data_IF_723512791908
#
_entry.id   IF_723512791908
#
_cell.length_a   1.000
_cell.length_b   1.000
_cell.length_c   1.000
_cell.angle_alpha   90.00
_cell.angle_beta   90.00
_cell.angle_gamma   90.00
#
_symmetry.space_group_name_H-M   'P 1'
#
loop_
_entity.id
_entity.type
_entity.pdbx_description
1 polymer ?
#
# COMPACT_ATOMS: atom_id res chain seq x y z
N UNK A 1 -16.41 -43.92 41.42
CA UNK A 1 -15.25 -44.41 42.86
C UNK A 1 -14.75 -42.92 42.84
N UNK A 2 -14.68 -42.59 44.10
CA UNK A 2 -13.52 -42.21 44.97
C UNK A 2 -12.57 -41.82 44.81
N UNK A 3 -11.52 -40.67 45.04
CA UNK A 3 -11.97 -39.97 46.44
C UNK A 3 -11.07 -38.83 46.13
N UNK A 4 -10.55 -37.41 46.27
CA UNK A 4 -11.18 -36.63 47.17
C UNK A 4 -10.11 -36.27 48.31
N UNK A 5 -9.72 -35.11 48.62
CA UNK A 5 -9.38 -34.42 50.06
C UNK A 5 -7.13 -34.16 49.49
N UNK A 6 -6.39 -33.41 50.18
CA UNK A 6 -7.13 -32.08 51.29
C UNK A 6 -6.38 -30.94 50.69
N UNK A 7 -6.64 -29.40 51.73
CA UNK A 7 -6.11 -28.27 51.92
C UNK A 7 -4.43 -28.25 52.58
N UNK A 8 -3.85 -27.44 52.86
CA UNK A 8 -2.93 -27.16 53.66
C UNK A 8 -3.16 -25.47 53.45
N UNK A 9 -3.85 -24.48 54.67
CA UNK A 9 -3.23 -23.22 54.77
C UNK A 9 -2.31 -22.84 55.89
N UNK A 10 -1.89 -22.28 55.64
CA UNK A 10 -0.94 -21.46 56.95
C UNK A 10 -1.16 -19.49 57.06
N UNK A 11 -1.70 -19.49 58.30
CA UNK A 11 -1.47 -18.23 58.75
C UNK A 11 -0.32 -17.77 59.53
N UNK A 12 -0.03 -16.62 58.87
CA UNK A 12 0.76 -16.01 59.80
C UNK A 12 0.59 -14.37 60.19
N UNK A 13 -0.41 -14.18 61.17
CA UNK A 13 -0.64 -12.86 62.13
C UNK A 13 1.16 -12.70 62.32
N UNK A 14 1.53 -11.35 62.49
CA UNK A 14 1.56 -10.43 63.53
C UNK A 14 1.56 -9.43 63.33
N UNK A 15 0.74 -8.40 64.01
CA UNK A 15 0.94 -6.79 64.87
C UNK A 15 0.67 -5.43 63.72
N UNK A 16 -0.15 -5.23 64.24
CA UNK A 16 -1.15 -3.87 64.10
C UNK A 16 0.13 -2.36 65.34
N UNK A 17 0.57 -2.07 64.77
CA UNK A 17 1.31 -0.32 65.45
C UNK A 17 0.30 0.65 64.27
N UNK A 18 -0.94 1.22 64.79
CA UNK A 18 -1.37 2.99 64.23
C UNK A 18 -0.72 4.20 65.27
N UNK A 19 0.00 5.00 64.55
CA UNK A 19 -0.01 6.36 64.90
C UNK A 19 0.05 7.22 64.06
N UNK A 20 -0.97 8.47 63.87
CA UNK A 20 -2.14 9.58 63.43
C UNK A 20 -0.93 10.81 63.67
N UNK A 21 -0.62 11.42 62.54
CA UNK A 21 -0.94 12.84 62.61
C UNK A 21 -0.65 13.51 61.13
N UNK A 22 -2.17 13.79 60.32
CA UNK A 22 -2.35 15.28 60.85
C UNK A 22 -1.27 16.25 59.86
N UNK A 23 -0.91 17.52 58.73
CA UNK A 23 -0.42 17.71 58.36
C UNK A 23 -1.22 18.12 56.92
N UNK A 24 -2.27 19.45 57.23
CA UNK A 24 -2.28 19.67 55.90
C UNK A 24 -1.36 20.89 55.76
N UNK A 25 -1.00 20.89 54.60
CA UNK A 25 -0.31 22.36 53.98
C UNK A 25 -0.89 22.71 52.39
N UNK A 26 -1.85 23.36 52.80
CA UNK A 26 -2.65 24.28 51.67
C UNK A 26 -1.00 25.02 51.37
N UNK A 27 -0.67 25.06 50.16
CA UNK A 27 0.51 26.28 49.52
C UNK A 27 -0.54 26.85 48.59
N UNK A 28 -1.35 28.24 48.61
CA UNK A 28 -1.70 28.55 48.08
C UNK A 28 -1.15 30.03 46.83
N UNK A 29 -1.10 30.06 46.30
CA UNK A 29 -0.21 30.39 44.86
C UNK A 29 -0.86 31.94 44.26
N UNK A 30 0.17 32.92 45.28
CA UNK A 30 -0.79 33.86 44.72
C UNK A 30 -0.80 34.51 43.33
N UNK A 31 -2.16 35.00 42.88
CA UNK A 31 -2.45 35.33 41.38
C UNK A 31 -1.79 36.79 41.38
N UNK A 32 -0.77 37.51 40.71
CA UNK A 32 -0.48 38.85 40.83
C UNK A 32 -0.78 39.29 39.61
N UNK A 33 -2.43 39.55 39.56
CA UNK A 33 -2.97 40.26 38.19
C UNK A 33 -2.08 41.23 38.16
N UNK A 34 -1.54 41.52 36.69
CA UNK A 34 -0.69 42.97 36.45
C UNK A 34 -1.54 43.39 35.15
N UNK A 35 -2.06 44.46 35.44
CA UNK A 35 -3.11 45.35 34.73
C UNK A 35 -2.25 45.81 33.26
N UNK A 36 -2.94 45.36 32.26
CA UNK A 36 -2.57 45.87 30.84
C UNK A 36 -2.25 47.48 31.14
N UNK A 37 -0.56 48.19 30.69
CA UNK A 37 -0.88 49.63 30.69
C UNK A 37 -1.63 49.77 29.31
N UNK A 38 -2.02 50.97 29.66
CA UNK A 38 -3.10 52.05 28.64
C UNK A 38 -2.44 52.28 27.17
N UNK A 39 -3.79 52.11 26.78
CA UNK A 39 -3.62 52.31 25.49
C UNK A 39 -3.17 53.91 24.94
N UNK A 40 -2.53 53.55 24.74
CA UNK A 40 -1.77 55.10 23.46
C UNK A 40 -2.74 55.61 22.19
N UNK A 41 -3.09 56.37 21.81
CA UNK A 41 -4.08 56.55 21.14
C UNK A 41 -2.76 56.76 19.51
N UNK A 42 -2.54 56.25 19.13
CA UNK A 42 -1.71 56.73 17.80
C UNK A 42 -2.37 56.66 16.10
N UNK A 43 -2.69 57.25 15.72
CA UNK A 43 -3.19 58.39 14.56
C UNK A 43 -2.97 57.81 13.83
N UNK A 44 -3.93 57.39 12.83
CA UNK A 44 -3.92 57.00 11.12
C UNK A 44 -3.00 57.86 10.48
N UNK A 45 -2.09 57.26 9.69
CA UNK A 45 -2.04 56.98 7.80
C UNK A 45 -0.81 56.26 7.87
N UNK A 46 -0.91 55.19 6.99
CA UNK A 46 -0.42 54.61 5.28
C UNK A 46 -0.87 53.46 5.16
N UNK A 47 -1.73 54.03 4.17
CA UNK A 47 -2.86 52.67 3.06
C UNK A 47 -1.36 52.17 2.68
N UNK A 48 -1.51 50.96 2.88
CA UNK A 48 -0.50 49.59 2.18
C UNK A 48 -1.57 49.59 1.00
N UNK A 49 -0.51 49.81 0.07
CA UNK A 49 -1.13 49.57 -1.62
C UNK A 49 -1.67 47.84 -1.46
N UNK A 50 -2.67 47.44 -1.31
CA UNK A 50 -3.09 46.42 -2.01
C UNK A 50 -2.35 46.09 -3.23
N UNK A 51 -1.29 45.66 -2.76
CA UNK A 51 -0.69 44.81 -4.59
C UNK A 51 -1.57 43.43 -4.57
N UNK A 52 -2.88 43.77 -5.60
CA UNK A 52 -3.32 42.81 -6.25
C UNK A 52 -2.66 41.67 -6.61
N UNK A 53 -2.25 40.57 -6.00
CA UNK A 53 -1.62 39.33 -6.33
C UNK A 53 -2.14 38.56 -7.06
N UNK A 54 -1.64 38.95 -8.59
CA UNK A 54 -2.43 37.96 -9.67
C UNK A 54 -2.68 36.20 -9.02
N UNK A 55 -3.85 36.12 -8.98
CA UNK A 55 -4.15 34.35 -8.03
C UNK A 55 -2.61 33.63 -9.04
N UNK A 56 -2.44 32.76 -8.45
CA UNK A 56 -1.16 31.81 -8.27
C UNK A 56 -2.52 31.22 -10.02
N UNK A 57 -1.28 30.88 -11.02
CA UNK A 57 -1.81 29.55 -11.71
C UNK A 57 -2.83 28.44 -11.57
N UNK A 58 -3.48 28.05 -12.19
CA UNK A 58 -4.05 26.77 -11.74
C UNK A 58 -2.75 25.93 -12.19
N UNK A 59 -3.19 25.11 -11.23
CA UNK A 59 -2.51 23.97 -11.00
C UNK A 59 -2.21 23.08 -12.15
N UNK A 60 -1.28 22.17 -12.83
CA UNK A 60 -1.04 21.54 -14.00
C UNK A 60 -2.02 20.26 -13.91
N UNK A 61 -2.52 19.92 -14.71
CA UNK A 61 -3.86 19.03 -14.77
C UNK A 61 -2.94 18.12 -15.80
N UNK A 62 -3.31 16.42 -16.13
CA UNK A 62 -2.92 15.37 -16.67
C UNK A 62 -4.40 15.18 -17.35
N UNK A 63 -4.17 15.16 -18.51
CA UNK A 63 -5.55 14.35 -19.08
C UNK A 63 -5.62 12.66 -17.97
N UNK A 64 -7.24 12.69 -18.71
CA UNK A 64 -7.56 11.20 -18.08
C UNK A 64 -6.37 10.02 -17.83
N UNK A 65 -6.37 9.10 -17.02
CA UNK A 65 -5.85 7.97 -17.26
C UNK A 65 -6.13 6.81 -17.77
N UNK A 66 -5.70 5.93 -18.83
CA UNK A 66 -5.82 5.05 -19.31
C UNK A 66 -6.60 3.80 -18.21
N UNK A 67 -7.32 3.09 -18.75
CA UNK A 67 -7.99 2.00 -17.81
C UNK A 67 -7.28 1.24 -16.58
N UNK A 68 -6.18 0.48 -17.46
CA UNK A 68 -4.91 -0.17 -17.15
C UNK A 68 -3.85 0.28 -16.62
N UNK A 69 -4.33 1.59 -15.89
CA UNK A 69 -3.05 2.04 -14.95
C UNK A 69 -2.80 1.25 -13.92
N UNK A 70 -1.86 1.57 -13.44
CA UNK A 70 -1.43 1.50 -12.07
C UNK A 70 -0.40 2.42 -11.42
N UNK A 71 -0.08 2.37 -9.79
CA UNK A 71 0.72 3.31 -9.56
C UNK A 71 2.51 2.04 -8.94
N UNK A 72 3.29 2.73 -8.73
CA UNK A 72 4.52 2.02 -8.17
C UNK A 72 5.72 3.13 -8.29
N UNK A 73 6.47 3.09 -7.32
CA UNK A 73 7.84 3.82 -7.41
C UNK A 73 7.32 5.44 -7.05
N UNK A 74 6.44 5.62 -6.64
CA UNK A 74 6.03 7.10 -6.74
C UNK A 74 5.80 7.97 -8.19
N UNK A 75 5.37 6.43 -9.44
CA UNK A 75 4.76 6.82 -10.53
C UNK A 75 3.48 6.71 -10.73
N UNK A 76 2.84 6.85 -11.83
CA UNK A 76 2.12 6.11 -12.55
C UNK A 76 2.07 5.10 -14.17
N UNK A 77 1.94 4.59 -14.65
CA UNK A 77 2.13 3.77 -15.45
C UNK A 77 1.36 2.89 -16.49
N UNK A 78 1.02 2.31 -17.25
CA UNK A 78 0.16 1.26 -17.87
C UNK A 78 0.85 1.19 -19.07
N UNK A 79 0.13 -0.15 -19.69
CA UNK A 79 0.87 -0.90 -21.05
C UNK A 79 1.97 -1.64 -20.83
N UNK A 80 2.22 -2.38 -19.41
CA UNK A 80 3.29 -3.13 -19.09
C UNK A 80 2.25 -4.61 -18.47
N UNK A 81 1.44 -5.41 -18.79
CA UNK A 81 1.02 -6.16 -17.95
C UNK A 81 2.13 -7.47 -17.35
N UNK A 82 1.66 -7.37 -16.31
CA UNK A 82 2.39 -8.35 -14.87
C UNK A 82 2.07 -10.28 -15.23
N UNK A 83 0.99 -10.51 -16.21
CA UNK A 83 0.99 -11.71 -16.52
C UNK A 83 1.28 -12.04 -18.38
N UNK A 84 1.97 -13.29 -18.43
CA UNK A 84 2.33 -13.11 -19.98
C UNK A 84 1.43 -13.24 -20.81
N UNK A 85 1.59 -12.38 -21.60
CA UNK A 85 1.06 -11.81 -22.83
C UNK A 85 1.70 -13.00 -24.38
N UNK A 86 0.90 -13.97 -24.56
CA UNK A 86 0.88 -15.09 -25.30
C UNK A 86 1.23 -14.58 -27.02
N UNK A 87 1.62 -14.58 -27.93
CA UNK A 87 1.78 -14.26 -29.11
C UNK A 87 2.74 -13.74 -29.79
N UNK A 88 2.84 -13.48 -31.43
CA UNK A 88 3.67 -12.87 -32.04
C UNK A 88 4.13 -11.47 -31.97
N UNK A 89 2.77 -10.61 -31.83
CA UNK A 89 2.88 -9.40 -31.41
C UNK A 89 2.46 -8.62 -29.96
N UNK A 90 2.93 -9.57 -28.81
CA UNK A 90 2.86 -9.55 -27.44
C UNK A 90 4.21 -8.32 -27.50
N UNK A 91 5.09 -8.19 -28.10
CA UNK A 91 5.92 -7.09 -28.03
C UNK A 91 5.11 -5.65 -28.42
N UNK A 92 4.88 -5.94 -29.40
CA UNK A 92 3.84 -4.32 -29.99
C UNK A 92 2.72 -4.29 -28.91
N UNK A 93 1.80 -5.16 -28.13
CA UNK A 93 1.29 -5.09 -26.93
C UNK A 93 1.63 -4.26 -25.84
N UNK A 94 3.35 -5.03 -25.73
CA UNK A 94 3.72 -4.67 -24.24
C UNK A 94 4.66 -3.00 -24.33
N UNK A 95 4.09 -2.09 -24.25
CA UNK A 95 4.02 -0.57 -24.66
C UNK A 95 4.42 0.18 -23.19
N UNK A 96 5.12 0.14 -22.73
CA UNK A 96 5.27 1.20 -21.02
C UNK A 96 5.26 2.46 -21.24
N UNK A 97 4.26 2.60 -21.01
CA UNK A 97 3.89 4.19 -20.44
C UNK A 97 3.81 4.65 -19.17
N UNK A 98 5.87 5.51 -18.94
CA UNK A 98 5.75 5.69 -17.55
C UNK A 98 5.66 7.43 -17.36
N UNK A 99 4.93 7.63 -16.01
CA UNK A 99 4.85 9.07 -15.75
C UNK A 99 5.99 9.33 -15.37
N UNK A 100 7.14 10.77 -16.15
CA UNK A 100 7.95 11.34 -15.54
C UNK A 100 7.24 12.88 -14.59
N UNK A 101 7.17 12.14 -13.28
CA UNK A 101 6.93 13.26 -12.37
C UNK A 101 7.60 14.85 -12.43
N UNK A 102 9.27 14.80 -13.03
CA UNK A 102 9.11 15.63 -13.43
C UNK A 102 8.98 16.89 -14.28
N UNK A 103 8.84 16.06 -15.40
CA UNK A 103 8.32 16.96 -16.68
C UNK A 103 7.09 16.65 -16.75
N UNK A 104 6.26 16.13 -16.20
CA UNK A 104 4.81 16.17 -16.18
C UNK A 104 4.20 15.15 -17.50
N UNK A 105 5.14 14.43 -17.88
CA UNK A 105 5.11 14.07 -19.57
C UNK A 105 5.00 12.10 -19.41
N UNK A 106 4.07 11.42 -20.27
CA UNK A 106 4.62 9.98 -20.18
C UNK A 106 5.69 9.72 -21.27
N UNK A 107 6.77 9.10 -20.28
CA UNK A 107 7.80 8.03 -21.15
C UNK A 107 7.74 7.18 -21.74
N UNK A 108 7.99 6.78 -23.34
CA UNK A 108 8.03 5.33 -23.34
C UNK A 108 9.36 4.79 -23.62
N UNK A 109 9.61 3.49 -22.49
CA UNK A 109 10.95 3.01 -22.53
C UNK A 109 10.82 1.97 -23.94
N UNK A 110 12.71 1.89 -24.36
CA UNK A 110 12.31 1.27 -25.56
C UNK A 110 12.28 0.00 -24.84
N UNK A 111 11.86 -1.14 -26.21
CA UNK A 111 11.31 -2.38 -25.95
C UNK A 111 12.77 -3.62 -26.28
N UNK A 112 12.81 -4.79 -26.01
CA UNK A 112 13.41 -5.90 -26.66
C UNK A 112 13.62 -6.12 -28.52
N UNK A 113 14.60 -6.27 -28.36
CA UNK A 113 14.60 -6.51 -29.94
C UNK A 113 14.59 -7.86 -29.91
N UNK A 114 14.05 -8.62 -30.84
CA UNK A 114 14.04 -10.01 -31.35
C UNK A 114 15.24 -10.43 -31.83
N UNK A 115 16.64 -11.79 -31.48
CA UNK A 115 17.26 -11.73 -31.88
C UNK A 115 17.26 -12.35 -33.31
N UNK A 116 17.88 -12.04 -34.55
CA UNK A 116 17.37 -12.45 -36.01
C UNK A 116 17.64 -14.09 -35.58
N UNK A 117 16.57 -14.79 -36.78
CA UNK A 117 16.01 -16.02 -36.85
C UNK A 117 15.61 -16.58 -35.59
N UNK A 118 14.81 -16.29 -35.08
CA UNK A 118 14.23 -16.17 -33.76
C UNK A 118 12.66 -15.63 -33.88
N UNK A 119 11.85 -16.34 -33.23
CA UNK A 119 10.36 -16.25 -33.46
C UNK A 119 9.72 -15.60 -32.44
N UNK A 120 9.53 -14.10 -31.48
CA UNK A 120 8.54 -14.02 -30.70
C UNK A 120 7.23 -14.59 -30.20
N UNK A 121 7.69 -15.35 -28.88
CA UNK A 121 6.34 -16.57 -28.33
C UNK A 121 5.53 -15.84 -27.47
N UNK A 122 5.97 -14.48 -26.91
CA UNK A 122 5.19 -13.92 -25.71
C UNK A 122 6.13 -12.83 -24.68
N UNK A 123 6.00 -12.06 -24.00
CA UNK A 123 6.65 -11.53 -22.98
C UNK A 123 5.43 -10.90 -21.97
N UNK A 124 6.25 -10.35 -20.83
CA UNK A 124 5.38 -9.90 -19.90
C UNK A 124 6.44 -8.66 -18.92
N UNK A 125 5.85 -7.64 -18.58
CA UNK A 125 6.99 -6.43 -17.97
C UNK A 125 6.47 -6.51 -16.78
N UNK A 126 7.34 -5.77 -15.58
CA UNK A 126 7.20 -5.13 -14.53
C UNK A 126 8.12 -3.90 -14.39
N UNK A 127 7.71 -2.89 -13.31
CA UNK A 127 8.92 -1.67 -12.84
C UNK A 127 9.33 -1.82 -11.84
N UNK A 128 11.20 -1.46 -11.85
CA UNK A 128 11.84 -1.63 -10.66
C UNK A 128 12.89 -0.48 -10.60
N UNK A 129 13.15 -0.15 -8.93
CA UNK A 129 13.76 1.10 -8.73
C UNK A 129 12.98 1.80 -7.95
N UNK A 130 13.49 3.42 -8.23
CA UNK A 130 12.68 4.40 -7.63
C UNK A 130 12.06 5.31 -8.46
N UNK A 131 11.37 6.40 -8.16
CA UNK A 131 10.95 7.65 -8.99
C UNK A 131 12.22 8.10 -9.90
N UNK A 132 13.63 8.27 -8.92
CA UNK A 132 14.87 8.36 -9.21
C UNK A 132 15.43 7.90 -10.59
N UNK A 133 15.78 6.73 -10.42
CA UNK A 133 16.19 5.45 -11.23
C UNK A 133 15.21 4.40 -11.61
N UNK A 134 13.79 4.64 -12.46
CA UNK A 134 13.19 3.98 -12.60
C UNK A 134 13.10 3.32 -13.56
N UNK A 135 13.38 2.00 -13.51
CA UNK A 135 13.59 0.84 -14.63
C UNK A 135 12.31 0.01 -15.08
N UNK A 136 12.23 -0.43 -16.41
CA UNK A 136 11.38 -1.62 -16.79
C UNK A 136 12.34 -2.86 -17.26
N UNK A 137 11.64 -4.12 -16.63
CA UNK A 137 12.32 -5.37 -16.51
C UNK A 137 11.29 -6.03 -17.79
N UNK A 138 11.47 -6.46 -18.67
CA UNK A 138 10.76 -7.36 -19.59
C UNK A 138 11.26 -8.77 -19.38
N UNK A 139 10.46 -9.79 -19.45
CA UNK A 139 10.85 -11.28 -19.98
C UNK A 139 9.79 -11.56 -21.24
N UNK A 140 10.77 -12.36 -21.97
CA UNK A 140 10.31 -12.08 -23.55
C UNK A 140 11.00 -13.92 -23.41
N UNK A 141 9.60 -14.61 -24.28
CA UNK A 141 9.95 -15.67 -24.57
C UNK A 141 10.19 -16.02 -26.17
N UNK A 142 11.09 -16.57 -26.33
CA UNK A 142 11.42 -16.83 -28.19
C UNK A 142 11.71 -17.85 -28.74
N UNK A 143 11.65 -18.12 -30.04
CA UNK A 143 11.78 -20.04 -30.15
C UNK A 143 12.63 -19.91 -31.71
N UNK A 144 13.89 -21.02 -31.72
CA UNK A 144 14.34 -20.39 -32.75
C UNK A 144 13.61 -21.84 -33.41
N UNK A 145 13.38 -21.51 -34.62
CA UNK A 145 12.74 -23.04 -35.50
C UNK A 145 13.65 -23.95 -35.41
N UNK A 146 13.38 -25.33 -35.63
CA UNK A 146 13.99 -26.71 -35.79
C UNK A 146 14.88 -26.59 -37.21
N UNK A 147 16.17 -26.98 -37.55
CA UNK A 147 17.00 -26.45 -38.70
C UNK A 147 17.82 -27.82 -38.76
N UNK A 148 17.19 -28.63 -39.53
CA UNK A 148 18.15 -29.94 -39.27
C UNK A 148 20.20 -29.52 -39.59
N UNK A 149 20.23 -29.99 -38.59
CA UNK A 149 20.46 -30.95 -37.84
C UNK A 149 19.97 -30.63 -35.95
N UNK A 150 19.32 -29.36 -36.19
CA UNK A 150 19.21 -28.75 -34.82
C UNK A 150 17.98 -28.74 -34.55
N UNK A 151 17.51 -29.24 -33.43
CA UNK A 151 16.23 -29.12 -32.81
C UNK A 151 15.76 -27.67 -32.42
N UNK A 152 14.69 -27.56 -32.40
CA UNK A 152 13.97 -26.22 -32.24
C UNK A 152 13.87 -26.00 -30.39
N UNK A 153 14.73 -24.64 -30.48
CA UNK A 153 14.78 -24.37 -29.37
C UNK A 153 14.36 -22.79 -28.41
N UNK A 154 13.50 -23.06 -27.45
CA UNK A 154 12.94 -21.94 -26.74
C UNK A 154 13.77 -21.46 -25.87
N UNK A 155 13.57 -19.86 -25.99
CA UNK A 155 14.80 -19.36 -25.02
C UNK A 155 14.04 -18.40 -24.21
N UNK A 156 14.36 -17.49 -22.72
CA UNK A 156 13.74 -16.89 -22.20
C UNK A 156 14.85 -15.92 -21.59
N UNK A 157 14.18 -14.81 -21.81
CA UNK A 157 15.31 -13.82 -22.00
C UNK A 157 14.66 -12.83 -21.35
N UNK A 158 15.40 -11.96 -19.70
CA UNK A 158 15.13 -11.45 -19.32
C UNK A 158 16.26 -9.63 -19.97
N UNK A 159 15.71 -8.70 -19.76
CA UNK A 159 15.99 -7.54 -20.33
C UNK A 159 15.71 -6.35 -19.50
N UNK A 160 16.75 -5.17 -19.24
CA UNK A 160 16.54 -4.10 -18.72
C UNK A 160 16.62 -3.20 -19.13
N UNK A 161 16.05 -1.94 -19.13
CA UNK A 161 15.85 -0.47 -19.95
C UNK A 161 15.71 0.24 -18.60
N UNK A 162 16.68 1.58 -18.88
CA UNK A 162 16.25 2.67 -17.84
C UNK A 162 15.21 3.56 -18.71
N UNK A 163 14.45 3.71 -17.66
CA UNK A 163 13.15 4.78 -18.33
C UNK A 163 13.26 6.02 -19.12
N UNK A 164 14.20 6.32 -18.59
CA UNK A 164 14.41 7.80 -19.29
C UNK A 164 15.44 8.10 -20.33
N UNK A 165 17.02 6.98 -20.43
CA UNK A 165 17.24 7.38 -21.64
C UNK A 165 16.83 6.18 -22.59
N UNK A 166 16.01 5.19 -22.42
CA UNK A 166 15.73 4.47 -23.11
C UNK A 166 17.02 3.08 -23.63
N UNK A 167 18.24 3.23 -22.62
CA UNK A 167 19.15 2.48 -22.79
C UNK A 167 19.05 1.10 -22.40
N UNK A 168 19.28 -0.12 -22.88
CA UNK A 168 19.64 -1.47 -22.71
C UNK A 168 20.39 -1.73 -21.67
N UNK A 169 19.82 -1.92 -19.79
CA UNK A 169 21.13 -1.63 -18.91
C UNK A 169 21.62 -3.72 -19.03
N UNK A 170 20.64 -4.05 -19.15
CA UNK A 170 21.05 -5.59 -19.17
C UNK A 170 20.15 -6.34 -20.29
N UNK A 171 20.79 -7.59 -20.62
CA UNK A 171 20.16 -8.88 -21.01
C UNK A 171 21.07 -9.99 -20.80
N UNK A 172 19.94 -10.90 -20.07
CA UNK A 172 20.15 -12.34 -19.76
C UNK A 172 19.51 -13.41 -20.49
N UNK A 173 19.80 -14.64 -20.23
CA UNK A 173 19.20 -15.53 -20.49
C UNK A 173 18.61 -16.36 -19.16
N UNK A 174 17.67 -16.15 -18.63
CA UNK A 174 17.26 -16.45 -17.72
C UNK A 174 17.07 -18.35 -17.59
N UNK A 175 18.18 -19.17 -16.65
CA UNK A 175 18.05 -20.08 -16.21
C UNK A 175 17.77 -20.60 -15.12
N UNK A 176 16.99 -21.69 -14.84
CA UNK A 176 16.34 -22.50 -13.43
C UNK A 176 17.51 -22.16 -12.47
N UNK A 177 17.19 -22.41 -11.28
CA UNK A 177 18.27 -21.96 -10.55
C UNK A 177 18.69 -23.22 -9.43
N UNK A 178 18.16 -24.48 -10.51
CA UNK A 178 18.82 -25.66 -9.80
C UNK A 178 18.59 -26.54 -11.29
N UNK A 179 20.07 -27.84 -11.53
CA UNK A 179 19.29 -28.36 -12.88
C UNK A 179 18.20 -28.85 -12.86
N UNK A 180 17.41 -29.78 -11.54
CA UNK A 180 15.97 -30.53 -11.67
C UNK A 180 15.06 -29.69 -12.06
N UNK A 181 15.04 -28.24 -12.14
CA UNK A 181 14.15 -27.40 -12.56
C UNK A 181 13.97 -27.15 -13.76
N UNK A 182 12.89 -26.93 -13.98
CA UNK A 182 12.41 -26.43 -15.59
C UNK A 182 11.56 -25.26 -15.46
N UNK A 183 11.43 -24.42 -16.76
CA UNK A 183 10.88 -23.13 -17.00
C UNK A 183 8.76 -24.28 -16.94
N UNK A 184 8.36 -23.55 -15.54
CA UNK A 184 6.64 -23.49 -15.92
C UNK A 184 6.49 -22.89 -17.22
N UNK A 185 4.83 -23.92 -17.34
CA UNK A 185 4.25 -23.25 -18.79
C UNK A 185 3.72 -21.46 -18.64
N UNK A 186 4.41 -20.59 -19.37
CA UNK A 186 4.57 -19.57 -19.89
C UNK A 186 3.24 -18.59 -19.31
N UNK A 187 2.32 -18.95 -19.80
CA UNK A 187 0.85 -18.85 -19.44
C UNK A 187 0.46 -18.48 -17.89
N UNK A 188 1.27 -19.09 -17.08
CA UNK A 188 1.14 -18.84 -15.55
C UNK A 188 1.86 -18.56 -14.90
N UNK A 189 2.70 -17.66 -15.91
CA UNK A 189 3.88 -16.56 -15.35
C UNK A 189 3.46 -15.40 -15.06
N UNK A 190 4.28 -14.57 -13.81
CA UNK A 190 3.55 -13.12 -13.34
C UNK A 190 4.74 -12.59 -13.29
N UNK A 191 4.71 -11.12 -13.88
CA UNK A 191 6.32 -10.49 -13.05
C UNK A 191 5.71 -9.32 -12.06
N UNK A 192 6.56 -9.30 -10.76
CA UNK A 192 5.92 -7.86 -9.77
C UNK A 192 7.31 -7.50 -9.80
N UNK A 193 6.74 -5.75 -9.36
CA UNK A 193 7.46 -4.75 -9.28
C UNK A 193 8.15 -4.75 -8.01
N UNK A 194 9.84 -5.07 -7.57
CA UNK A 194 10.25 -4.22 -6.65
C UNK A 194 10.93 -3.44 -6.40
N UNK A 195 11.52 -2.71 -5.33
CA UNK A 195 12.22 -1.29 -5.06
C UNK A 195 13.43 -2.15 -6.22
N UNK A 196 14.16 -3.14 -5.43
CA UNK A 196 15.43 -3.39 -5.63
C UNK A 196 15.22 -4.30 -7.32
N UNK A 197 14.34 -4.64 -7.86
CA UNK A 197 14.78 -5.65 -9.07
C UNK A 197 13.52 -6.02 -9.26
N UNK A 198 12.68 -7.26 -9.81
CA UNK A 198 11.30 -8.03 -9.95
C UNK A 198 11.58 -9.31 -9.20
N UNK A 199 10.16 -9.86 -8.85
CA UNK A 199 9.77 -10.68 -8.55
C UNK A 199 9.12 -11.62 -9.78
N UNK A 200 9.37 -13.01 -10.01
CA UNK A 200 8.82 -13.20 -11.22
C UNK A 200 8.70 -15.41 -11.00
N UNK A 201 7.12 -14.64 -10.33
CA UNK A 201 6.02 -15.64 -10.02
C UNK A 201 5.72 -16.74 -10.98
N UNK A 202 5.76 -17.89 -10.42
CA UNK A 202 5.57 -19.13 -11.49
C UNK A 202 6.34 -20.05 -12.29
N UNK A 203 7.90 -18.83 -12.24
CA UNK A 203 8.81 -19.46 -12.88
C UNK A 203 9.39 -20.65 -13.28
N UNK A 204 9.58 -21.19 -12.32
CA UNK A 204 9.96 -23.03 -12.69
C UNK A 204 9.02 -23.96 -11.35
N UNK A 205 9.28 -24.79 -11.84
CA UNK A 205 8.97 -26.27 -11.56
C UNK A 205 9.52 -27.10 -11.38
N UNK A 206 9.89 -28.45 -10.87
CA UNK A 206 10.19 -29.23 -10.64
C UNK A 206 10.24 -30.92 -11.46
N UNK A 207 8.52 -30.27 -12.11
CA UNK A 207 7.82 -31.41 -13.14
C UNK A 207 7.47 -32.37 -12.47
N UNK A 208 8.06 -32.81 -11.17
CA UNK A 208 6.90 -34.14 -10.36
C UNK A 208 5.88 -33.67 -10.15
N UNK A 209 4.58 -33.64 -11.39
CA UNK A 209 3.36 -33.71 -10.82
C UNK A 209 2.69 -32.44 -10.44
N UNK A 210 1.15 -32.38 -10.39
CA UNK A 210 0.42 -31.07 -10.12
C UNK A 210 0.63 -30.58 -8.84
N UNK A 211 1.44 -31.53 -8.18
CA UNK A 211 1.48 -31.05 -6.64
C UNK A 211 2.99 -30.10 -6.12
N UNK A 212 3.62 -29.84 -7.17
CA UNK A 212 4.77 -28.52 -6.89
C UNK A 212 4.59 -27.27 -7.24
N UNK A 213 4.08 -26.66 -6.63
CA UNK A 213 3.49 -25.07 -6.54
C UNK A 213 4.84 -24.13 -7.33
N UNK A 214 4.74 -23.34 -8.38
CA UNK A 214 5.59 -23.21 -9.79
C UNK A 214 6.39 -22.03 -8.10
N UNK A 215 7.35 -21.75 -8.83
CA UNK A 215 8.48 -21.14 -7.53
C UNK A 215 8.21 -19.46 -7.86
N UNK A 216 8.72 -19.08 -6.25
CA UNK A 216 9.28 -17.22 -6.95
C UNK A 216 10.50 -16.94 -6.83
N UNK A 217 11.03 -16.15 -8.31
CA UNK A 217 12.22 -15.91 -8.27
C UNK A 217 12.59 -14.10 -8.47
N UNK A 218 13.40 -14.07 -7.52
CA UNK A 218 13.55 -12.74 -7.21
C UNK A 218 14.69 -12.27 -7.80
N UNK A 219 14.93 -11.02 -9.45
CA UNK A 219 15.79 -11.06 -10.26
C UNK A 219 16.57 -9.19 -9.59
N UNK A 220 17.40 -8.87 -9.89
CA UNK A 220 18.15 -7.66 -9.26
C UNK A 220 17.61 -7.31 -10.99
N UNK A 221 17.33 -5.74 -10.56
CA UNK A 221 17.48 -5.20 -11.25
C UNK A 221 18.17 -3.79 -12.35
N UNK A 222 19.52 -4.37 -11.79
CA UNK A 222 20.62 -4.18 -12.38
C UNK A 222 21.32 -4.93 -13.32
N UNK A 223 21.49 -6.17 -12.97
CA UNK A 223 22.09 -7.04 -14.25
C UNK A 223 21.44 -8.83 -14.36
N UNK A 224 20.04 -8.80 -14.10
CA UNK A 224 19.17 -9.78 -13.75
C UNK A 224 19.75 -11.23 -12.98
N UNK A 225 20.60 -10.82 -12.51
CA UNK A 225 21.39 -11.95 -11.47
C UNK A 225 19.82 -12.22 -10.55
N UNK A 226 19.82 -13.54 -10.19
CA UNK A 226 18.90 -13.98 -9.16
C UNK A 226 19.30 -13.55 -7.97
N UNK A 227 18.79 -13.14 -7.39
CA UNK A 227 19.55 -12.65 -5.76
C UNK A 227 18.96 -13.70 -4.26
N UNK A 228 17.62 -14.18 -4.53
CA UNK A 228 17.15 -15.49 -4.06
C UNK A 228 15.74 -16.04 -4.71
N UNK A 229 15.49 -17.28 -4.75
CA UNK A 229 14.40 -18.22 -4.65
C UNK A 229 13.11 -18.24 -3.45
N UNK A 230 12.41 -18.70 -3.70
CA UNK A 230 11.33 -19.62 -3.03
C UNK A 230 10.61 -20.63 -3.33
N UNK A 231 10.24 -21.64 -2.55
CA UNK A 231 9.43 -23.13 -3.30
C UNK A 231 8.27 -22.18 -3.79
N UNK A 232 7.26 -21.65 -2.82
CA UNK A 232 6.66 -21.00 -3.02
C UNK A 232 6.01 -19.99 -3.98
N UNK A 233 4.91 -19.60 -4.58
CA UNK A 233 4.28 -18.25 -4.64
C UNK A 233 4.06 -17.63 -3.74
N UNK A 234 4.91 -16.13 -4.44
CA UNK A 234 4.68 -15.40 -3.71
C UNK A 234 3.30 -14.15 -3.52
N UNK A 235 2.55 -13.52 -2.87
CA UNK A 235 2.14 -11.87 -2.94
C UNK A 235 3.47 -10.88 -3.11
N UNK A 236 3.27 -10.29 -3.82
CA UNK A 236 4.12 -9.21 -3.93
C UNK A 236 4.02 -7.45 -4.23
N UNK A 237 4.56 -6.77 -3.52
CA UNK A 237 4.25 -5.28 -3.49
C UNK A 237 5.78 -4.69 -3.22
N UNK A 238 6.09 -3.79 -3.39
CA UNK A 238 7.34 -2.85 -3.62
C UNK A 238 8.43 -3.11 -2.59
N UNK A 239 8.06 -3.38 -1.86
CA UNK A 239 8.74 -3.04 -0.33
C UNK A 239 8.52 -4.33 0.42
N UNK A 240 7.35 -5.61 0.19
CA UNK A 240 7.61 -6.90 0.78
C UNK A 240 6.84 -7.66 0.07
N UNK A 241 7.42 -8.94 0.40
CA UNK A 241 7.08 -10.32 -1.03
C UNK A 241 5.98 -10.93 0.95
N UNK A 242 5.02 -11.56 0.36
CA UNK A 242 4.37 -12.49 1.22
C UNK A 242 4.23 -13.98 0.74
N UNK A 243 4.71 -15.23 1.81
CA UNK A 243 4.70 -16.34 1.39
C UNK A 243 3.87 -17.12 2.31
N UNK A 244 2.85 -17.81 1.92
CA UNK A 244 1.78 -18.80 2.63
C UNK A 244 2.92 -19.94 3.09
N UNK A 245 2.92 -19.69 4.85
CA UNK A 245 4.12 -20.52 5.85
C UNK A 245 3.33 -20.88 6.95
N UNK A 246 3.99 -22.26 7.63
CA UNK A 246 3.00 -22.18 8.70
C UNK A 246 4.31 -23.26 9.37
N UNK A 247 4.40 -22.95 10.32
CA UNK A 247 5.65 -23.85 11.61
C UNK A 247 5.10 -24.85 12.25
N UNK A 248 3.90 -24.84 12.66
CA UNK A 248 3.08 -26.02 13.43
C UNK A 248 2.39 -26.92 11.94
N UNK A 249 2.72 -28.33 12.75
CA UNK A 249 2.17 -29.65 11.77
C UNK A 249 0.61 -29.23 12.02
N UNK A 250 0.37 -29.67 10.89
CA UNK A 250 -1.10 -29.73 10.31
C UNK A 250 -1.92 -28.60 10.45
N UNK A 251 -1.54 -27.65 10.46
CA UNK A 251 -1.78 -26.02 10.19
C UNK A 251 -1.31 -25.27 8.83
N UNK A 252 -2.21 -25.12 7.76
CA UNK A 252 -2.66 -24.61 6.71
C UNK A 252 -2.83 -22.76 6.39
N UNK A 253 -3.04 -22.47 7.38
CA UNK A 253 -2.71 -20.73 7.81
C UNK A 253 -1.51 -20.49 7.97
N UNK A 254 -1.39 -19.24 8.27
CA UNK A 254 -0.25 -18.70 8.20
C UNK A 254 1.10 -17.61 7.24
N UNK A 255 2.06 -17.00 7.19
CA UNK A 255 2.61 -16.10 6.28
C UNK A 255 3.53 -15.66 7.14
N UNK A 256 4.59 -15.43 6.16
CA UNK A 256 6.28 -15.23 6.22
C UNK A 256 6.12 -14.00 5.47
N UNK A 257 6.40 -12.51 6.17
CA UNK A 257 6.94 -11.56 5.13
C UNK A 257 8.06 -11.19 5.27
N UNK A 258 8.69 -11.12 3.61
CA UNK A 258 10.30 -11.07 3.80
C UNK A 258 10.08 -9.91 2.15
N UNK A 259 11.53 -9.19 2.76
CA UNK A 259 12.17 -7.67 1.84
C UNK A 259 12.27 -8.86 0.45
N UNK A 260 12.53 -7.33 -0.44
CA UNK A 260 13.11 -7.77 -1.98
C UNK A 260 14.25 -8.16 -1.66
N UNK A 261 15.24 -8.20 -0.78
CA UNK A 261 16.53 -8.64 -0.38
C UNK A 261 16.63 -10.26 0.08
N UNK A 262 15.53 -10.52 0.41
CA UNK A 262 15.35 -11.57 0.95
C UNK A 262 15.20 -12.37 2.33
N UNK A 263 15.54 -10.82 2.78
CA UNK A 263 15.44 -11.21 5.25
C UNK A 263 14.25 -11.00 4.87
N UNK A 264 13.67 -12.13 5.96
CA UNK A 264 12.55 -12.34 6.78
C UNK A 264 12.53 -11.54 7.69
N UNK A 265 10.98 -10.65 7.94
CA UNK A 265 10.71 -9.58 8.68
C UNK A 265 9.86 -9.67 9.57
N UNK A 266 8.85 -10.67 9.61
CA UNK A 266 7.55 -11.01 9.95
C UNK A 266 7.36 -12.60 9.77
N UNK A 267 6.81 -13.12 10.64
CA UNK A 267 6.27 -14.74 10.65
C UNK A 267 5.39 -14.90 11.36
N UNK A 268 3.98 -15.23 11.19
CA UNK A 268 3.44 -15.64 11.95
C UNK A 268 1.94 -16.41 11.65
N UNK A 269 1.88 -18.02 12.39
CA UNK A 269 0.78 -19.11 11.86
C UNK A 269 -0.51 -18.78 12.06
N UNK A 270 -0.80 -17.91 12.34
CA UNK A 270 -2.40 -17.18 12.92
C UNK A 270 -2.82 -16.17 11.87
N UNK A 271 -2.04 -16.15 10.76
CA UNK A 271 -2.36 -14.96 9.82
C UNK A 271 -3.10 -16.27 8.82
N UNK A 272 -4.09 -15.30 8.26
CA UNK A 272 -5.25 -15.81 7.26
C UNK A 272 -4.83 -15.08 5.78
N UNK A 273 -4.22 -13.79 5.90
CA UNK A 273 -3.91 -13.31 4.03
C UNK A 273 -2.96 -11.95 4.72
N UNK A 274 -2.41 -12.17 3.95
CA UNK A 274 -1.78 -10.74 3.39
C UNK A 274 -2.40 -10.11 2.75
N UNK A 275 -3.22 -8.71 2.88
CA UNK A 275 -3.88 -8.23 1.97
C UNK A 275 -3.48 -6.78 1.22
N UNK A 276 -2.27 -5.83 1.88
CA UNK A 276 -2.02 -4.99 0.61
C UNK A 276 -0.88 -4.28 1.36
N UNK A 277 0.25 -3.95 0.64
CA UNK A 277 1.09 -2.28 1.04
C UNK A 277 0.41 -1.39 0.86
N UNK A 278 0.53 -0.83 2.18
CA UNK A 278 -0.09 0.98 2.14
C UNK A 278 1.29 1.52 2.52
N UNK A 279 1.46 2.52 1.30
CA UNK A 279 2.80 3.55 1.24
C UNK A 279 1.82 4.95 0.90
N UNK A 280 2.83 5.61 1.94
CA UNK A 280 2.50 6.94 1.64
C UNK A 280 3.66 8.23 2.04
N UNK A 281 4.84 8.45 0.99
CA UNK A 281 6.09 8.95 1.53
C UNK A 281 6.62 7.91 1.85
N UNK A 282 7.30 8.46 3.39
CA UNK A 282 8.20 7.28 3.54
C UNK A 282 7.50 6.17 4.97
N UNK A 283 6.20 6.57 4.73
CA UNK A 283 5.39 5.68 5.47
C UNK A 283 5.03 4.29 4.74
N UNK A 284 5.19 3.04 5.21
CA UNK A 284 4.94 2.16 4.32
C UNK A 284 4.51 1.05 5.92
N UNK A 285 3.29 0.84 5.28
CA UNK A 285 2.73 -0.54 6.39
C UNK A 285 2.11 -1.43 5.39
N UNK A 286 1.81 -3.01 6.18
CA UNK A 286 1.52 -4.28 5.68
C UNK A 286 0.47 -4.51 6.64
N UNK A 287 -0.80 -4.44 5.38
CA UNK A 287 -2.02 -4.77 6.11
C UNK A 287 -2.17 -6.37 6.51
N UNK A 288 -2.47 -6.81 7.77
CA UNK A 288 -2.59 -8.19 7.43
C UNK A 288 -3.81 -8.67 8.35
N UNK A 289 -4.76 -9.66 8.03
CA UNK A 289 -5.62 -10.20 8.56
C UNK A 289 -5.53 -11.69 9.60
N UNK A 290 -5.53 -11.80 10.50
CA UNK A 290 -5.01 -12.36 11.78
C UNK A 290 -6.06 -13.44 12.46
N UNK A 291 -6.12 -14.33 12.55
CA UNK A 291 -6.70 -15.15 13.58
C UNK A 291 -6.63 -15.16 14.99
N UNK A 292 -8.01 -14.70 15.75
CA UNK A 292 -7.68 -14.40 17.47
C UNK A 292 -8.00 -15.32 18.12
N UNK A 293 -9.16 -15.74 18.28
CA UNK A 293 -9.29 -17.44 18.30
C UNK A 293 -9.98 -18.56 17.60
N UNK A 294 -9.59 -19.37 17.46
CA UNK A 294 -9.80 -20.79 17.00
C UNK A 294 -11.23 -21.27 17.34
N UNK A 295 -11.79 -20.83 18.27
CA UNK A 295 -13.37 -21.34 18.65
C UNK A 295 -14.54 -20.68 19.59
N UNK A 296 -15.03 -19.73 18.71
CA UNK A 296 -15.64 -20.22 17.58
C UNK A 296 -14.16 -18.55 17.00
N UNK A 297 -13.75 -18.78 15.18
CA UNK A 297 -12.99 -18.19 14.86
C UNK A 297 -13.31 -16.93 14.52
N UNK A 298 -12.52 -15.74 15.19
CA UNK A 298 -12.83 -14.23 14.89
C UNK A 298 -11.62 -13.39 14.58
N UNK A 299 -11.93 -12.93 13.38
CA UNK A 299 -10.63 -12.15 12.44
C UNK A 299 -10.50 -10.68 12.92
N UNK A 300 -9.38 -10.34 13.01
CA UNK A 300 -8.65 -9.17 13.29
C UNK A 300 -8.18 -8.52 12.17
N UNK A 301 -7.53 -7.21 12.07
CA UNK A 301 -6.65 -6.89 11.26
C UNK A 301 -5.90 -5.83 11.84
N UNK A 302 -4.48 -6.74 11.39
CA UNK A 302 -3.30 -5.79 12.07
C UNK A 302 -2.25 -4.76 10.98
N UNK A 303 -1.76 -3.75 11.17
CA UNK A 303 -0.71 -3.25 10.46
C UNK A 303 0.70 -3.66 10.91
N UNK A 304 1.61 -4.00 10.10
CA UNK A 304 3.19 -4.11 10.62
C UNK A 304 4.14 -3.11 9.59
N UNK A 305 4.60 -2.44 10.33
CA UNK A 305 5.44 -1.12 9.95
C UNK A 305 7.01 -1.61 9.41
N UNK A 306 7.16 -1.17 7.91
CA UNK A 306 8.27 -2.16 7.44
C UNK A 306 9.24 -1.02 7.50
N UNK A 307 9.33 -0.07 8.33
CA UNK A 307 10.45 0.97 8.64
C UNK A 307 10.99 0.88 10.36
N UNK A 308 9.62 0.65 11.23
CA UNK A 308 9.94 0.18 12.36
C UNK A 308 10.51 -1.57 12.68
N UNK A 309 9.95 -2.23 11.84
CA UNK A 309 9.82 -3.70 11.93
C UNK A 309 8.86 -4.02 12.97
N UNK A 310 7.44 -3.60 13.33
CA UNK A 310 7.22 -3.94 13.83
C UNK A 310 5.20 -4.09 14.08
N UNK A 311 4.56 -4.36 14.52
CA UNK A 311 2.92 -4.16 14.68
C UNK A 311 2.64 -2.85 15.45
N UNK A 312 2.33 -2.13 14.23
CA UNK A 312 1.52 -1.12 15.22
C UNK A 312 0.76 -0.98 15.87
N UNK A 313 0.53 -0.06 17.04
CA UNK A 313 -0.53 -0.27 18.31
C UNK A 313 -1.50 0.87 17.47
N UNK A 314 -2.50 0.93 17.80
CA UNK A 314 -3.73 1.56 17.24
C UNK A 314 -4.64 1.65 18.30
N UNK A 315 -4.66 2.92 19.63
CA UNK A 315 -4.87 2.80 20.96
C UNK A 315 -4.37 1.71 22.24
N UNK A 316 -5.19 1.05 22.44
CA UNK A 316 -4.61 0.22 23.68
C UNK A 316 -4.58 -1.16 22.92
N UNK A 317 -4.76 -1.48 21.74
CA UNK A 317 -4.74 -2.92 20.77
C UNK A 317 -4.03 -2.56 19.90
N UNK A 318 -3.37 -3.87 19.42
CA UNK A 318 -2.64 -3.87 18.29
C UNK A 318 -3.15 -4.87 17.02
N UNK A 319 -4.96 -4.46 17.24
CA UNK A 319 -5.64 -5.71 16.29
C UNK A 319 -7.15 -4.52 16.63
N UNK A 320 -7.37 -4.39 15.41
CA UNK A 320 -8.68 -3.61 14.84
C UNK A 320 -9.55 -5.27 14.31
N UNK A 321 -11.07 -5.24 15.06
CA UNK A 321 -11.47 -6.31 14.86
C UNK A 321 -12.14 -6.19 13.30
N UNK A 322 -12.45 -7.23 12.92
CA UNK A 322 -12.35 -8.28 11.36
C UNK A 322 -11.92 -8.06 10.50
N UNK A 323 -11.93 -8.95 9.52
CA UNK A 323 -10.85 -9.53 8.52
C UNK A 323 -11.29 -8.47 7.36
N UNK A 324 -10.48 -8.23 6.39
CA UNK A 324 -10.65 -7.71 4.99
C UNK A 324 -11.30 -6.50 4.86
N UNK A 325 -10.89 -5.52 5.65
CA UNK A 325 -11.33 -4.57 6.48
C UNK A 325 -11.08 -3.09 5.27
N UNK A 326 -11.23 -2.57 4.88
CA UNK A 326 -10.56 -1.17 4.10
C UNK A 326 -10.12 -0.14 4.74
N UNK A 327 -8.92 -0.16 4.35
CA UNK A 327 -7.40 0.82 4.73
C UNK A 327 -6.89 1.73 3.67
N UNK A 328 -6.39 3.03 4.23
CA UNK A 328 -5.63 3.91 3.61
C UNK A 328 -4.74 4.56 4.07
N UNK A 329 -3.41 4.89 4.02
CA UNK A 329 -2.82 5.62 4.58
C UNK A 329 -2.19 6.91 3.74
N UNK A 330 -2.23 8.45 4.48
CA UNK A 330 -2.26 9.43 4.16
C UNK A 330 -2.13 10.99 5.11
N UNK A 331 -0.80 11.32 4.71
CA UNK A 331 -0.19 11.98 5.51
C UNK A 331 0.21 11.79 7.00
N UNK A 332 0.73 10.23 6.98
CA UNK A 332 0.93 9.51 8.19
C UNK A 332 -0.19 9.75 9.44
N UNK A 333 -1.37 9.54 8.47
CA UNK A 333 -2.86 8.87 9.30
C UNK A 333 -3.07 7.85 8.79
N UNK A 334 -3.77 6.73 9.54
CA UNK A 334 -4.25 5.13 8.90
C UNK A 334 -5.22 5.39 8.96
N UNK A 335 -6.18 5.73 7.56
CA UNK A 335 -7.96 5.24 8.18
C UNK A 335 -7.97 4.14 7.78
N UNK A 336 -9.12 3.69 8.70
CA UNK A 336 -9.49 2.32 8.32
C UNK A 336 -11.11 1.86 8.43
N UNK A 337 -11.48 1.04 7.96
CA UNK A 337 -13.20 1.32 7.73
C UNK A 337 -13.45 -0.16 7.54
N UNK A 338 -14.12 -0.12 8.62
CA UNK A 338 -15.28 -1.31 8.97
C UNK A 338 -16.64 -1.91 9.03
N UNK A 339 -17.09 -0.58 8.37
CA UNK A 339 -18.80 -0.28 8.80
C UNK A 339 -19.75 -0.83 7.88
N UNK A 340 -18.84 -1.46 6.86
CA UNK A 340 -19.18 -2.44 5.63
C UNK A 340 -18.86 -3.54 5.84
N UNK A 341 -18.23 -4.44 7.17
CA UNK A 341 -17.48 -5.71 7.06
C UNK A 341 -18.40 -6.58 8.11
N UNK A 342 -19.17 -7.70 7.57
CA UNK A 342 -19.72 -8.78 8.27
C UNK A 342 -18.92 -9.15 9.55
N UNK A 343 -17.75 -8.91 9.46
CA UNK A 343 -16.94 -9.51 10.34
C UNK A 343 -16.85 -9.09 11.72
N UNK A 344 -16.56 -7.17 11.47
CA UNK A 344 -15.89 -6.39 12.29
C UNK A 344 -17.04 -5.47 13.21
N UNK A 345 -16.51 -5.53 14.68
CA UNK A 345 -16.84 -4.78 15.57
C UNK A 345 -17.00 -3.03 15.74
N UNK A 346 -15.53 -3.37 14.32
CA UNK A 346 -15.15 -1.31 14.46
C UNK A 346 -16.33 -0.69 13.29
N UNK A 347 -16.61 0.23 13.83
CA UNK A 347 -17.08 1.02 12.60
C UNK A 347 -15.85 1.70 11.65
N UNK A 348 -15.13 2.67 11.87
CA UNK A 348 -14.21 3.13 11.00
C UNK A 348 -13.39 4.18 12.44
N UNK A 349 -12.11 4.87 11.36
CA UNK A 349 -11.59 5.55 12.61
C UNK A 349 -10.32 6.15 11.58
N UNK A 350 -9.68 7.00 12.11
CA UNK A 350 -8.39 7.73 11.37
C UNK A 350 -7.43 7.84 12.56
N UNK A 351 -6.61 6.72 12.38
CA UNK A 351 -5.32 6.75 13.79
C UNK A 351 -3.83 7.56 13.23
N UNK A 352 -3.54 8.64 14.05
CA UNK A 352 -2.57 9.51 13.54
C UNK A 352 -1.30 8.82 14.00
N UNK A 353 -0.45 8.29 13.03
CA UNK A 353 1.17 7.30 13.65
C UNK A 353 1.85 8.65 14.36
N UNK A 354 1.57 9.74 13.85
CA UNK A 354 2.63 10.47 14.89
C UNK A 354 2.33 11.36 16.23
N UNK A 355 1.25 11.41 16.37
CA UNK A 355 0.25 11.39 17.50
C UNK A 355 0.14 10.49 18.50
N UNK A 356 0.08 9.07 18.03
CA UNK A 356 -0.52 7.86 18.55
C UNK A 356 -1.46 8.48 18.86
N UNK A 357 -2.82 9.05 18.04
CA UNK A 357 -4.19 9.70 18.93
C UNK A 357 -5.37 9.42 17.95
N UNK A 358 -6.29 9.06 17.87
CA UNK A 358 -7.55 9.13 17.00
C UNK A 358 -7.65 10.10 17.03
N UNK A 359 -7.80 10.73 15.50
CA UNK A 359 -8.16 12.31 15.24
C UNK A 359 -9.69 12.16 14.44
N UNK A 360 -10.29 10.85 14.45
CA UNK A 360 -11.72 10.52 14.45
C UNK A 360 -11.52 9.00 14.65
N UNK A 361 -12.29 8.88 15.58
CA UNK A 361 -13.14 7.24 15.90
C UNK A 361 -14.70 6.98 15.54
N UNK A 362 -15.58 6.74 15.10
CA UNK A 362 -16.73 6.20 15.07
C UNK A 362 -16.70 4.74 15.52
N UNK A 363 -18.07 4.17 16.31
CA UNK A 363 -18.67 3.07 16.75
C UNK A 363 -19.38 2.42 15.56
N UNK A 364 -19.25 0.92 15.58
CA UNK A 364 -20.09 0.30 14.86
C UNK A 364 -21.52 0.95 14.94
N UNK A 365 -22.01 0.70 16.17
CA UNK A 365 -23.60 1.35 16.47
C UNK A 365 -23.39 2.98 15.97
N UNK A 366 -22.80 3.88 15.90
CA UNK A 366 -22.59 4.82 15.58
C UNK A 366 -22.34 5.05 13.44
N UNK A 367 -21.22 4.22 13.25
CA UNK A 367 -21.83 4.11 12.00
C UNK A 367 -23.00 3.81 10.58
N UNK A 368 -23.42 3.18 11.84
CA UNK A 368 -24.91 2.34 11.33
C UNK A 368 -25.45 3.22 11.33
N UNK A 369 -25.73 4.25 11.96
CA UNK A 369 -26.57 5.67 12.22
C UNK A 369 -26.35 6.84 11.34
N UNK A 370 -25.25 6.58 10.49
CA UNK A 370 -24.62 7.63 9.48
C UNK A 370 -25.32 7.35 8.00
N UNK A 371 -25.68 6.25 7.68
CA UNK A 371 -26.46 5.98 6.25
C UNK A 371 -25.33 6.06 5.31
N UNK A 372 -23.85 5.68 5.50
CA UNK A 372 -22.95 5.34 4.79
C UNK A 372 -22.71 4.43 3.62
N UNK A 373 -22.88 4.84 2.74
CA UNK A 373 -22.25 3.69 1.22
C UNK A 373 -21.20 3.70 0.94
N UNK A 374 -20.16 4.45 1.19
CA UNK A 374 -18.77 4.86 0.99
C UNK A 374 -17.81 5.86 1.96
N UNK A 375 -16.93 5.25 2.22
CA UNK A 375 -15.75 6.21 2.57
C UNK A 375 -14.86 6.33 2.16
N UNK A 376 -13.96 7.43 1.99
CA UNK A 376 -12.90 8.10 1.48
C UNK A 376 -12.16 8.66 2.19
N UNK A 377 -10.68 7.98 2.14
CA UNK A 377 -10.12 9.18 3.06
C UNK A 377 -8.82 9.74 1.98
N UNK A 378 -8.10 10.91 2.47
CA UNK A 378 -6.91 11.50 1.93
C UNK A 378 -6.61 12.60 2.87
N UNK A 379 -5.22 12.84 3.04
CA UNK A 379 -4.99 14.27 3.93
C UNK A 379 -5.30 14.28 5.45
N UNK A 380 -6.18 15.20 5.57
CA UNK A 380 -7.45 15.39 6.60
C UNK A 380 -8.26 15.33 6.20
N UNK A 381 -8.99 14.86 5.22
CA UNK A 381 -10.28 14.71 4.56
C UNK A 381 -11.04 13.23 4.82
N UNK A 382 -12.20 13.14 5.40
CA UNK A 382 -12.86 12.21 5.26
C UNK A 382 -14.46 12.18 3.95
N UNK A 383 -14.44 11.90 3.11
CA UNK A 383 -15.21 12.07 2.19
C UNK A 383 -16.08 10.99 2.53
N UNK A 384 -17.45 11.23 2.31
CA UNK A 384 -18.73 10.92 2.78
C UNK A 384 -19.94 10.46 2.06
N UNK A 385 -19.64 9.50 0.77
CA UNK A 385 -20.97 9.11 0.25
C UNK A 385 -21.96 8.24 1.03
N UNK A 386 -23.34 8.98 1.31
CA UNK A 386 -23.96 8.45 1.97
C UNK A 386 -25.17 7.90 0.72
N UNK A 387 -26.47 7.06 1.71
CA UNK A 387 -26.65 6.43 0.86
C UNK A 387 -28.10 6.98 0.38
N UNK A 388 -28.56 7.06 -0.94
CA UNK A 388 -29.88 8.01 -1.39
C UNK A 388 -28.66 8.81 -2.14
N UNK A 389 -27.38 9.14 -2.31
CA UNK A 389 -26.61 10.08 -3.24
C UNK A 389 -26.82 11.36 -2.55
N UNK A 390 -26.23 11.42 -1.06
CA UNK A 390 -26.03 12.57 -0.31
C UNK A 390 -24.33 12.40 -0.53
N UNK A 391 -23.83 13.85 0.04
CA UNK A 391 -22.40 13.52 0.02
C UNK A 391 -21.87 14.89 1.25
N UNK A 392 -20.89 14.55 1.73
CA UNK A 392 -20.19 15.50 2.65
C UNK A 392 -18.83 15.54 2.76
N UNK A 393 -18.17 15.83 3.32
CA UNK A 393 -17.12 16.52 3.35
C UNK A 393 -16.49 16.95 4.67
N UNK A 394 -15.98 15.85 5.72
CA UNK A 394 -15.37 16.36 7.13
C UNK A 394 -13.75 16.56 6.51
N UNK A 395 -13.26 17.44 7.78
CA UNK A 395 -12.41 17.81 7.79
C UNK A 395 -11.68 17.77 9.10
N UNK A 396 -10.32 16.68 9.36
CA UNK A 396 -9.83 16.23 10.63
C UNK A 396 -9.45 17.21 11.36
N UNK A 397 -9.12 17.01 12.69
CA UNK A 397 -9.74 16.62 13.79
C UNK A 397 -10.96 16.70 13.83
N UNK A 398 -12.15 17.78 13.00
CA UNK A 398 -13.64 18.05 13.46
C UNK A 398 -14.21 17.06 13.16
N UNK A 399 -15.90 17.01 13.90
CA UNK A 399 -16.29 15.73 13.39
C UNK A 399 -17.30 16.44 12.46
N UNK A 400 -17.66 17.40 12.43
CA UNK A 400 -19.06 18.71 11.36
C UNK A 400 -18.57 18.90 10.15
N UNK A 401 -19.71 18.45 9.15
CA UNK A 401 -19.08 18.37 7.61
C UNK A 401 -18.58 20.08 7.11
N UNK A 402 -17.50 20.13 6.51
CA UNK A 402 -16.94 21.24 6.00
C UNK A 402 -17.62 21.85 4.82
N UNK A 403 -17.93 20.59 4.10
CA UNK A 403 -18.98 20.79 2.70
C UNK A 403 -19.98 19.68 2.57
N UNK A 404 -21.04 19.77 2.03
CA UNK A 404 -22.29 19.11 1.53
C UNK A 404 -21.84 18.47 0.39
N UNK A 405 -20.54 18.56 -0.80
CA UNK A 405 -20.56 17.96 -1.81
C UNK A 405 -19.10 17.90 -1.99
N UNK A 406 -18.46 17.61 -2.93
CA UNK A 406 -17.11 18.08 -3.42
C UNK A 406 -17.25 17.85 -5.31
N UNK A 407 -16.16 18.38 -5.77
CA UNK A 407 -16.04 17.78 -6.84
C UNK A 407 -15.20 16.92 -7.43
N UNK A 408 -14.03 17.09 -6.62
CA UNK A 408 -13.08 16.42 -7.31
C UNK A 408 -12.50 15.45 -5.77
N UNK A 409 -12.02 14.25 -5.53
CA UNK A 409 -11.54 13.58 -4.57
C UNK A 409 -9.90 13.17 -4.89
N UNK A 410 -8.93 13.37 -3.72
CA UNK A 410 -7.76 12.71 -3.95
C UNK A 410 -7.74 11.92 -3.64
N UNK A 411 -6.72 10.50 -3.28
CA UNK A 411 -6.99 9.72 -3.20
C UNK A 411 -5.53 8.86 -2.85
N UNK A 412 -4.48 9.10 -3.82
CA UNK A 412 -3.06 8.77 -3.60
C UNK A 412 -2.09 10.06 -4.19
N UNK A 413 -0.70 10.34 -3.40
CA UNK A 413 0.01 10.77 -4.13
C UNK A 413 1.29 10.06 -4.89
N UNK A 414 1.74 10.68 -5.93
CA UNK A 414 2.71 10.07 -6.91
C UNK A 414 3.90 11.27 -7.36
N UNK A 415 4.78 11.35 -6.45
CA UNK A 415 5.86 12.32 -5.88
C UNK A 415 5.08 14.09 -7.15
N UNK A 416 5.04 14.64 -6.05
CA UNK A 416 4.72 16.28 -6.67
C UNK A 416 3.19 15.55 -7.12
N UNK A 417 2.92 15.30 -7.26
CA UNK A 417 1.38 15.08 -7.94
C UNK A 417 0.64 14.26 -6.86
N UNK A 418 -0.72 14.47 -7.25
CA UNK A 418 -1.52 13.49 -6.49
C UNK A 418 -2.76 13.00 -7.31
N UNK A 419 -3.09 11.92 -7.17
CA UNK A 419 -4.42 11.07 -8.44
C UNK A 419 -5.52 11.49 -7.99
N UNK A 420 -6.22 11.82 -8.19
CA UNK A 420 -7.78 12.51 -8.40
C UNK A 420 -8.86 11.81 -9.20
N UNK A 421 -10.02 11.67 -8.35
CA UNK A 421 -10.90 11.37 -8.86
C UNK A 421 -11.69 12.10 -9.36
N UNK A 422 -12.63 12.25 -10.11
CA UNK A 422 -13.42 12.92 -11.41
C UNK A 422 -15.14 12.63 -11.33
N UNK A 423 -16.29 13.34 -10.74
CA UNK A 423 -16.93 13.06 -11.73
C UNK A 423 -18.02 12.35 -10.31
N UNK A 424 -17.10 11.41 -9.66
CA UNK A 424 -17.87 10.82 -8.86
C UNK A 424 -18.97 11.11 -7.85
N UNK A 425 -19.55 12.62 -7.33
CA UNK A 425 -20.81 12.68 -6.94
C UNK A 425 -21.78 13.30 -8.41
N UNK A 426 -21.52 13.31 -9.59
CA UNK A 426 -22.46 13.31 -10.95
C UNK A 426 -23.56 12.40 -10.87
N UNK A 427 -24.66 13.19 -10.96
CA UNK A 427 -25.80 12.18 -10.98
C UNK A 427 -25.84 10.88 -11.63
N UNK A 428 -26.39 9.77 -11.38
CA UNK A 428 -26.04 8.47 -11.71
C UNK A 428 -24.71 7.56 -11.85
N UNK A 429 -23.69 8.71 -11.06
CA UNK A 429 -22.27 7.71 -10.45
C UNK A 429 -22.12 6.65 -9.66
N UNK A 430 -23.48 6.44 -8.86
CA UNK A 430 -23.38 5.63 -7.51
C UNK A 430 -22.02 5.73 -6.75
N UNK A 431 -21.29 6.91 -6.64
CA UNK A 431 -19.95 7.05 -6.23
C UNK A 431 -19.41 6.00 -6.88
N UNK A 432 -19.01 6.03 -8.31
CA UNK A 432 -17.98 5.22 -8.75
C UNK A 432 -16.87 6.54 -9.64
N UNK A 433 -15.66 6.20 -9.47
CA UNK A 433 -14.89 7.15 -9.92
C UNK A 433 -15.29 7.04 -11.58
N UNK A 434 -15.07 8.28 -12.51
CA UNK A 434 -15.56 8.52 -13.52
C UNK A 434 -14.11 8.72 -14.32
N UNK A 435 -13.15 9.20 -13.95
CA UNK A 435 -12.26 9.66 -14.43
C UNK A 435 -10.73 10.04 -13.36
N UNK A 436 -9.65 9.53 -13.59
CA UNK A 436 -8.54 9.48 -12.95
C UNK A 436 -7.79 10.37 -13.58
N UNK A 437 -7.58 11.41 -13.03
CA UNK A 437 -6.39 12.76 -13.78
C UNK A 437 -5.32 12.64 -12.14
N UNK A 438 -4.18 12.99 -12.66
CA UNK A 438 -2.81 13.65 -11.80
C UNK A 438 -2.88 15.11 -12.01
N UNK A 439 -2.89 15.70 -10.34
CA UNK A 439 -2.90 17.44 -10.25
C UNK A 439 -1.69 17.67 -9.81
N UNK A 440 -0.85 18.48 -10.32
CA UNK A 440 0.43 19.13 -9.85
C UNK A 440 0.24 19.51 -8.41
N UNK A 441 0.52 19.27 -7.42
CA UNK A 441 0.84 19.72 -6.08
C UNK A 441 1.74 21.15 -5.92
N UNK A 442 0.59 21.67 -4.80
CA UNK A 442 1.80 23.21 -4.93
C UNK A 442 1.72 23.32 -2.99
N UNK A 443 3.37 23.67 -3.36
CA UNK A 443 4.08 23.93 -1.94
C UNK A 443 4.25 22.16 -1.39
N UNK A 444 4.03 21.08 -2.20
CA UNK A 444 4.10 19.79 -1.21
C UNK A 444 3.03 19.09 -1.43
N UNK A 445 1.73 20.05 -1.43
CA UNK A 445 0.49 19.22 -1.10
C UNK A 445 -0.50 19.83 -1.92
N UNK A 446 -1.53 18.64 -2.04
CA UNK A 446 -2.60 19.10 -3.02
C UNK A 446 -3.80 20.42 -2.89
N UNK A 447 -3.28 21.27 -4.45
CA UNK A 447 -3.69 22.10 -4.30
C UNK A 447 -5.21 22.64 -3.86
N UNK A 448 -6.19 21.38 -3.87
CA UNK A 448 -7.81 21.61 -2.98
C UNK A 448 -7.69 21.57 -1.61
N UNK A 449 -8.72 20.90 -1.45
CA UNK A 449 -9.86 20.77 -1.45
C UNK A 449 -10.92 21.15 -2.40
N UNK A 450 -11.86 20.75 -3.38
CA UNK A 450 -12.28 21.69 -4.22
C UNK A 450 -13.80 21.49 -4.39
N UNK A 451 -14.01 21.21 -2.44
CA UNK A 451 -15.80 21.53 -1.87
C UNK A 451 -16.61 22.75 -2.37
#
# INVERSE_FOLDING_TARGET
MRAAWVHAMRHRLFRRVAVASVGCLAVASCSETAAPPALTPTTSTSVSKTSAHAAPPPAPVTGPLEKDWKSYGGTAYFGCPEKFSAGKTALEDIRPKIFDPKTGQYVAPAIPAIPAGQNLTGGLCALTGTADDMKVVYVVTTVKPAQAPSPEVTTTTGYVFDSKSGQQVAAKELQPPAPDLKPAAPKDWGLASTASGVAWLNAFTDGHGAASPPRTVVLSGGDLSMMWNDPQPGRVWQDVLAFQRNTEPGKTSGAELRRPSGEAIYQDNDVQSVDAELTDGPNKLVKITHWDSYNPPVLSTMFYDLNAKSIIKIGDSDRISGGGLTAALSDGKLFVDGHASDTSQFGFGVWNLRSQQWDLQKSRDDANKMSIAKLTFFEDHLYITGTGGTFSVIALPATDPVAPNWSLRPFERISGWTLVCRGETAPGSNGECKEIVMVQDQDGHYPGPWF
#
